data_IF_033835814017
#
_entry.id   IF_033835814017
#
_cell.length_a   1.000
_cell.length_b   1.000
_cell.length_c   1.000
_cell.angle_alpha   90.00
_cell.angle_beta   90.00
_cell.angle_gamma   90.00
#
_symmetry.space_group_name_H-M   'P 1'
#
loop_
_entity.id
_entity.type
_entity.pdbx_description
1 polymer ?
#
# COMPACT_ATOMS: atom_id res chain seq x y z
N UNK A 1 2.01 21.90 -15.13
CA UNK A 1 3.03 21.58 -14.80
C UNK A 1 3.78 22.13 -13.35
N UNK A 2 4.21 22.03 -12.28
CA UNK A 2 4.46 22.78 -11.29
C UNK A 2 5.65 23.08 -11.45
N UNK A 3 6.39 23.99 -11.34
CA UNK A 3 8.25 24.27 -11.68
C UNK A 3 8.60 23.42 -10.31
N UNK A 4 9.87 22.69 -10.78
CA UNK A 4 10.52 22.19 -10.14
C UNK A 4 10.86 22.42 -8.96
N UNK A 5 11.15 23.64 -8.67
CA UNK A 5 11.56 24.57 -7.23
C UNK A 5 10.18 24.50 -6.27
N UNK A 6 8.80 24.69 -6.83
CA UNK A 6 7.56 24.19 -6.15
C UNK A 6 7.65 22.48 -5.50
N UNK A 7 8.23 21.60 -6.25
CA UNK A 7 8.09 20.24 -6.04
C UNK A 7 9.02 19.85 -4.81
N UNK A 8 10.34 20.60 -4.88
CA UNK A 8 11.31 20.52 -4.08
C UNK A 8 11.07 21.47 -2.65
N UNK A 9 9.92 22.38 -2.30
CA UNK A 9 9.88 23.29 -2.02
C UNK A 9 8.63 22.32 -0.83
N UNK A 10 7.59 22.03 -1.41
CA UNK A 10 6.66 21.16 -1.29
C UNK A 10 7.11 19.44 -0.42
N UNK A 11 8.10 18.92 -0.85
CA UNK A 11 8.86 18.11 -0.31
C UNK A 11 9.34 18.37 1.24
N UNK A 12 10.05 19.38 1.25
CA UNK A 12 11.18 19.67 1.82
C UNK A 12 10.20 20.78 3.60
N UNK A 13 8.69 21.21 3.00
CA UNK A 13 7.87 21.55 4.13
C UNK A 13 6.98 20.35 4.97
N UNK A 14 6.67 18.86 4.19
CA UNK A 14 6.47 17.60 4.54
C UNK A 14 7.04 17.22 5.82
N UNK A 15 8.06 17.29 5.78
CA UNK A 15 8.73 16.76 6.87
C UNK A 15 8.77 17.56 8.02
N UNK A 16 7.86 16.98 9.10
CA UNK A 16 7.98 17.51 10.62
C UNK A 16 9.23 18.17 11.18
N UNK A 17 9.27 19.39 12.20
CA UNK A 17 11.01 19.53 12.90
C UNK A 17 10.08 18.40 13.99
N UNK A 18 11.03 17.71 14.91
CA UNK A 18 11.01 17.45 15.84
C UNK A 18 9.59 17.99 16.80
N UNK A 19 8.97 17.14 17.40
CA UNK A 19 7.83 17.36 17.73
C UNK A 19 6.70 17.84 17.32
N UNK A 20 6.73 17.92 15.83
CA UNK A 20 5.46 18.60 15.48
C UNK A 20 4.35 17.17 14.90
N UNK A 21 3.05 16.78 15.63
CA UNK A 21 2.35 15.56 14.87
C UNK A 21 1.74 16.24 13.53
N UNK A 22 1.58 15.33 12.25
CA UNK A 22 1.88 15.72 10.91
C UNK A 22 0.77 15.79 10.54
N UNK A 23 0.01 17.32 10.96
CA UNK A 23 -1.25 17.55 10.71
C UNK A 23 -1.57 17.50 9.16
N UNK A 24 -0.18 17.49 8.53
CA UNK A 24 -0.63 17.79 7.02
C UNK A 24 -1.55 15.90 6.42
N UNK A 25 -0.56 15.02 7.16
CA UNK A 25 -1.77 13.71 6.93
C UNK A 25 -2.69 13.79 7.73
N UNK A 26 -3.31 14.10 8.62
CA UNK A 26 -4.64 14.51 9.43
C UNK A 26 -5.68 15.36 8.74
N UNK A 27 -5.12 16.25 8.13
CA UNK A 27 -5.93 17.15 7.51
C UNK A 27 -6.28 17.20 6.03
N UNK A 28 -5.97 15.65 5.31
CA UNK A 28 -6.73 14.81 4.31
C UNK A 28 -8.01 13.93 4.67
N UNK A 29 -8.21 13.71 5.87
CA UNK A 29 -9.54 12.70 6.02
C UNK A 29 -9.19 11.37 5.76
N UNK A 30 -7.68 10.41 5.55
CA UNK A 30 -8.13 9.35 5.85
C UNK A 30 -8.64 8.41 7.08
N UNK A 31 -9.60 7.84 6.36
CA UNK A 31 -10.28 7.24 7.48
C UNK A 31 -8.87 5.81 7.72
N UNK A 32 -8.01 5.51 8.42
CA UNK A 32 -7.54 5.07 8.79
C UNK A 32 -7.07 4.37 10.17
N UNK A 33 -6.56 2.90 10.38
CA UNK A 33 -6.30 2.64 11.60
C UNK A 33 -4.79 3.32 12.25
N UNK A 34 -4.22 3.28 10.88
CA UNK A 34 -2.89 3.98 11.04
C UNK A 34 -2.60 5.28 10.61
N UNK A 35 -1.24 5.56 11.22
CA UNK A 35 -0.53 6.81 10.83
C UNK A 35 1.16 6.98 10.58
N UNK A 36 1.05 7.99 10.13
CA UNK A 36 3.00 8.20 9.70
C UNK A 36 3.23 8.84 10.65
N UNK A 37 4.56 8.54 11.36
CA UNK A 37 5.79 9.04 11.82
C UNK A 37 6.62 9.40 11.68
N UNK A 38 7.95 10.20 12.06
CA UNK A 38 8.74 10.61 11.90
C UNK A 38 9.78 9.14 11.85
N UNK A 39 10.51 9.31 11.27
CA UNK A 39 11.57 7.88 11.33
C UNK A 39 13.01 8.52 11.95
N UNK A 40 13.42 8.32 13.15
CA UNK A 40 14.12 8.52 14.19
C UNK A 40 14.63 7.20 14.53
N UNK A 41 15.93 7.35 15.82
CA UNK A 41 16.23 6.69 16.54
C UNK A 41 15.42 6.52 17.85
N UNK A 42 14.52 7.46 17.77
CA UNK A 42 13.57 7.12 19.16
C UNK A 42 12.54 5.85 19.06
N UNK A 43 12.29 5.35 17.52
CA UNK A 43 11.51 3.91 17.31
C UNK A 43 12.95 2.90 17.15
N UNK A 44 13.94 2.79 16.93
CA UNK A 44 14.67 1.97 17.48
C UNK A 44 14.38 0.87 17.96
N UNK A 45 14.02 0.54 19.48
CA UNK A 45 14.11 -0.36 19.97
C UNK A 45 12.61 -1.58 19.32
N UNK A 46 12.00 -0.39 18.81
CA UNK A 46 10.49 -1.01 18.21
C UNK A 46 10.48 -1.68 16.90
N UNK A 47 11.65 -1.43 15.95
CA UNK A 47 12.03 -1.41 14.73
C UNK A 47 12.79 -2.98 15.01
N UNK A 48 13.90 -2.61 15.81
CA UNK A 48 14.46 -3.86 16.15
C UNK A 48 13.82 -5.33 16.58
N UNK A 49 13.14 -5.32 17.14
CA UNK A 49 11.93 -6.45 17.13
C UNK A 49 11.66 -7.24 15.95
N UNK A 50 11.02 -6.54 15.26
CA UNK A 50 10.84 -7.32 14.14
C UNK A 50 12.44 -7.57 12.73
N UNK A 51 12.99 -6.58 13.23
CA UNK A 51 14.28 -6.57 12.14
C UNK A 51 15.34 -7.70 12.54
N UNK A 52 14.82 -8.49 13.83
CA UNK A 52 15.37 -9.90 13.71
C UNK A 52 14.40 -11.19 13.15
N UNK A 53 13.36 -10.91 12.64
CA UNK A 53 12.62 -11.93 12.44
C UNK A 53 12.79 -11.90 10.90
N UNK A 54 13.16 -13.24 10.55
CA UNK A 54 13.61 -14.05 9.18
C UNK A 54 12.58 -13.83 8.02
N UNK A 55 11.08 -14.06 8.62
CA UNK A 55 9.95 -13.74 7.84
C UNK A 55 9.57 -12.59 7.38
N UNK A 56 10.18 -11.74 7.82
CA UNK A 56 10.40 -10.15 7.28
C UNK A 56 11.14 -10.28 6.26
N UNK A 57 12.26 -10.87 5.84
CA UNK A 57 13.21 -10.35 4.75
C UNK A 57 13.22 -12.25 4.00
N UNK A 58 11.89 -12.54 3.71
CA UNK A 58 11.89 -13.40 3.35
C UNK A 58 12.15 -13.05 1.38
N UNK A 59 11.71 -11.99 1.27
CA UNK A 59 11.41 -11.38 -0.65
C UNK A 59 12.33 -9.97 -0.15
N UNK A 60 13.19 -9.96 0.72
CA UNK A 60 14.27 -8.90 1.07
C UNK A 60 15.51 -9.38 0.26
N UNK A 61 16.85 -8.53 -0.12
CA UNK A 61 17.56 -8.45 -0.45
C UNK A 61 18.77 -8.86 0.14
N UNK A 62 18.60 -8.37 1.14
CA UNK A 62 19.49 -8.74 2.80
C UNK A 62 18.94 -9.27 3.82
N UNK A 63 19.83 -10.07 4.73
CA UNK A 63 19.39 -10.83 5.85
C UNK A 63 19.23 -10.16 6.99
N UNK A 64 17.98 -11.23 7.68
CA UNK A 64 18.08 -10.45 9.09
C UNK A 64 18.98 -9.54 9.93
N UNK A 65 18.82 -8.80 10.53
CA UNK A 65 20.14 -8.28 11.16
C UNK A 65 20.12 -9.01 13.04
N UNK A 66 20.90 -8.72 13.56
CA UNK A 66 21.67 -9.98 14.41
C UNK A 66 21.79 -8.60 15.68
N UNK A 67 22.00 -7.69 16.19
CA UNK A 67 22.14 -6.78 16.46
C UNK A 67 21.47 -5.81 16.64
N UNK A 68 21.29 -5.05 17.20
CA UNK A 68 20.98 -3.47 17.67
C UNK A 68 21.24 -2.26 17.00
N UNK A 69 22.48 -2.60 16.96
CA UNK A 69 23.42 -1.33 16.09
C UNK A 69 23.48 -1.88 14.46
N UNK A 70 22.73 -2.97 13.97
CA UNK A 70 22.64 -3.04 12.47
C UNK A 70 21.05 -2.18 12.53
N UNK A 71 20.68 -2.39 13.61
CA UNK A 71 19.58 -1.68 13.20
C UNK A 71 19.28 -0.22 13.33
N UNK A 72 20.21 0.44 14.11
CA UNK A 72 20.54 1.85 14.26
C UNK A 72 21.39 2.10 12.98
N UNK A 73 22.41 1.41 12.66
CA UNK A 73 22.95 1.64 10.95
C UNK A 73 22.34 1.62 10.08
N UNK A 74 20.97 1.07 9.85
CA UNK A 74 19.97 1.18 9.09
C UNK A 74 19.29 2.12 9.24
N UNK A 75 18.52 2.56 10.32
CA UNK A 75 17.83 3.65 10.29
C UNK A 75 18.72 5.08 10.32
N UNK A 76 20.03 5.37 10.45
CA UNK A 76 20.88 6.40 10.53
C UNK A 76 21.32 6.40 8.61
N UNK A 77 21.34 5.14 7.90
CA UNK A 77 21.44 5.12 6.42
C UNK A 77 20.12 5.66 5.85
N UNK A 78 19.01 5.60 6.18
CA UNK A 78 17.86 5.89 5.79
C UNK A 78 17.68 7.58 6.01
N UNK A 79 17.80 7.93 7.28
CA UNK A 79 17.86 9.45 7.71
C UNK A 79 18.66 10.42 6.47
N UNK A 80 20.15 9.76 6.34
CA UNK A 80 20.99 10.31 5.52
C UNK A 80 20.40 10.47 4.01
N UNK A 81 20.15 8.92 3.83
CA UNK A 81 19.70 9.57 2.08
C UNK A 81 18.39 10.45 1.87
N UNK A 82 17.75 10.73 3.45
CA UNK A 82 16.46 11.34 3.77
C UNK A 82 17.07 13.22 3.22
N UNK A 83 18.08 13.03 4.32
CA UNK A 83 19.10 14.56 4.10
C UNK A 83 19.88 15.24 3.20
N UNK A 84 19.46 14.54 2.21
CA UNK A 84 20.62 14.78 1.02
C UNK A 84 21.45 16.08 0.75
N UNK A 85 22.60 16.20 0.66
CA UNK A 85 23.41 17.83 1.13
C UNK A 85 23.45 18.52 -0.31
N UNK A 86 22.68 18.35 -1.21
CA UNK A 86 22.35 18.91 -2.66
C UNK A 86 21.24 19.78 -2.51
N UNK A 87 20.31 19.63 -1.70
CA UNK A 87 19.15 20.59 -0.97
C UNK A 87 17.70 19.75 -1.91
N UNK A 88 18.01 19.02 -3.08
CA UNK A 88 16.84 17.81 -3.34
C UNK A 88 16.57 16.56 -2.61
N UNK A 89 15.92 16.82 -1.97
CA UNK A 89 15.42 15.49 -1.47
C UNK A 89 14.36 14.51 -2.01
N UNK A 90 15.10 13.22 -2.61
CA UNK A 90 14.70 12.34 -3.34
C UNK A 90 14.10 10.89 -2.55
N UNK A 91 13.79 11.43 -1.29
CA UNK A 91 13.36 9.77 -0.69
C UNK A 91 12.73 10.80 0.78
N UNK A 92 11.82 9.85 1.38
CA UNK A 92 11.18 10.23 2.50
C UNK A 92 11.29 8.74 3.07
N UNK A 93 11.49 8.35 3.97
CA UNK A 93 10.90 7.38 5.58
C UNK A 93 9.89 8.14 6.37
N UNK A 94 9.02 7.32 6.72
CA UNK A 94 8.40 7.10 7.57
C UNK A 94 8.52 5.99 8.75
N UNK A 95 7.83 5.84 10.00
CA UNK A 95 7.34 4.31 10.40
C UNK A 95 5.95 4.79 10.76
N UNK A 96 5.46 3.59 10.76
CA UNK A 96 3.66 3.46 10.47
C UNK A 96 3.16 3.00 12.13
N UNK A 97 2.17 3.49 12.62
CA UNK A 97 1.91 3.35 13.99
C UNK A 97 0.55 3.07 13.82
N UNK A 98 -0.03 2.29 14.68
CA UNK A 98 -1.57 2.09 14.70
C UNK A 98 -1.76 3.18 15.80
N UNK A 99 -2.94 3.73 15.75
CA UNK A 99 -3.58 5.07 15.95
C UNK A 99 -4.31 4.43 17.93
N UNK A 100 -4.49 3.05 17.63
CA UNK A 100 -5.32 3.41 19.05
C UNK A 100 -4.23 2.88 20.44
N UNK A 101 -2.76 2.28 19.82
CA UNK A 101 -2.00 2.04 20.75
C UNK A 101 -0.39 2.50 20.78
N UNK A 102 -0.46 3.28 19.49
CA UNK A 102 0.78 3.99 19.55
C UNK A 102 2.06 3.16 19.08
N UNK A 103 1.64 1.54 18.74
CA UNK A 103 2.40 0.55 18.41
C UNK A 103 2.62 0.85 16.82
N UNK A 104 4.40 0.48 16.93
CA UNK A 104 4.85 0.54 15.53
C UNK A 104 4.17 -0.74 14.99
N UNK A 105 3.85 -0.71 13.67
CA UNK A 105 3.78 -1.86 12.52
C UNK A 105 4.88 -2.02 11.60
N UNK A 106 5.49 -0.72 10.97
CA UNK A 106 6.35 -1.04 10.17
C UNK A 106 7.00 0.00 9.70
N UNK A 107 7.60 0.08 8.45
CA UNK A 107 8.06 1.36 7.88
C UNK A 107 7.29 1.20 6.25
N UNK A 108 7.58 2.93 6.25
CA UNK A 108 6.76 3.70 4.37
C UNK A 108 8.02 4.38 4.12
N UNK A 109 7.74 4.13 2.49
CA UNK A 109 8.43 4.80 2.19
C UNK A 109 8.46 5.41 0.55
N UNK A 110 8.93 6.60 0.12
CA UNK A 110 8.84 7.19 -1.22
C UNK A 110 10.21 7.46 -1.23
N UNK A 111 10.32 7.04 -2.44
CA UNK A 111 12.30 7.32 -2.78
C UNK A 111 12.10 7.30 -4.25
N UNK A 112 13.69 7.45 -4.63
CA UNK A 112 13.56 7.45 -6.57
C UNK A 112 12.70 8.75 -6.85
N UNK A 113 11.81 10.01 -6.35
CA UNK A 113 11.67 10.97 -6.85
C UNK A 113 12.49 11.49 -8.50
N UNK A 114 12.10 11.29 -9.29
CA UNK A 114 12.58 11.97 -10.84
C UNK A 114 11.86 12.95 -11.14
N UNK A 115 12.18 14.30 -11.26
CA UNK A 115 11.42 15.57 -10.68
C UNK A 115 11.08 15.77 -12.45
N UNK A 116 11.87 15.34 -13.21
CA UNK A 116 11.30 15.60 -14.66
C UNK A 116 10.55 14.96 -15.33
N UNK A 117 10.34 13.51 -14.83
CA UNK A 117 9.36 12.54 -15.04
C UNK A 117 7.89 12.52 -14.47
N UNK A 118 8.49 13.31 -13.09
CA UNK A 118 7.36 13.25 -11.98
C UNK A 118 6.67 12.02 -11.66
N UNK A 119 7.66 11.52 -11.46
CA UNK A 119 7.55 9.71 -10.48
C UNK A 119 8.16 9.46 -9.82
N UNK A 120 7.51 8.40 -8.46
CA UNK A 120 7.71 8.14 -7.55
C UNK A 120 8.07 6.81 -7.27
N UNK A 121 9.20 5.91 -6.68
CA UNK A 121 8.85 4.76 -5.81
C UNK A 121 8.18 4.67 -5.30
N UNK A 122 7.55 3.69 -4.44
CA UNK A 122 7.28 3.48 -2.67
C UNK A 122 7.97 1.98 -2.82
N UNK A 123 7.89 2.48 -0.94
CA UNK A 123 8.18 0.73 -0.49
C UNK A 123 7.35 1.23 1.08
N UNK A 124 7.10 -0.26 1.66
CA UNK A 124 6.85 -0.30 2.56
C UNK A 124 7.18 -1.65 3.15
N UNK A 125 7.29 -2.09 4.65
CA UNK A 125 7.85 -3.47 5.35
C UNK A 125 6.65 -3.41 6.53
N UNK A 126 5.80 -4.58 6.63
CA UNK A 126 5.29 -4.70 7.84
C UNK A 126 5.92 -5.70 9.09
N UNK A 127 5.58 -5.59 10.08
CA UNK A 127 6.28 -6.35 10.78
C UNK A 127 5.21 -7.85 11.37
N UNK A 128 6.27 -8.57 10.79
CA UNK A 128 5.03 -10.49 10.43
C UNK A 128 3.82 -10.16 11.77
N UNK A 129 3.68 -10.24 12.29
CA UNK A 129 2.88 -10.23 13.48
C UNK A 129 1.71 -9.25 13.24
N UNK A 130 1.25 -8.22 12.15
CA UNK A 130 0.50 -7.80 12.03
C UNK A 130 0.31 -7.87 10.44
N UNK A 131 0.38 -9.11 9.99
CA UNK A 131 0.27 -9.50 8.54
C UNK A 131 -1.40 -10.50 8.63
N UNK A 132 -2.04 -10.36 7.40
CA UNK A 132 -3.37 -10.65 7.89
C UNK A 132 -4.42 -9.25 8.22
N UNK A 133 -4.24 -8.16 9.18
CA UNK A 133 -4.98 -7.23 9.43
C UNK A 133 -5.08 -6.26 8.66
N UNK A 134 -5.04 -6.10 6.98
CA UNK A 134 -5.35 -5.41 6.13
C UNK A 134 -4.31 -3.93 5.84
N UNK A 135 -3.31 -3.76 6.81
CA UNK A 135 -2.63 -2.42 6.89
C UNK A 135 -1.76 -2.66 5.65
N UNK A 136 -1.33 -3.49 5.02
CA UNK A 136 -1.01 -2.89 3.54
C UNK A 136 -1.88 -2.39 2.76
N UNK A 137 -2.86 -2.57 2.63
CA UNK A 137 -3.80 -1.32 1.98
C UNK A 137 -3.86 0.12 2.54
N UNK A 138 -4.19 -0.23 3.89
CA UNK A 138 -4.06 1.45 4.28
C UNK A 138 -2.62 2.09 4.01
N UNK A 139 -1.55 1.37 4.44
CA UNK A 139 -0.50 1.95 4.03
C UNK A 139 0.00 2.27 2.30
N UNK A 140 -0.73 1.96 1.66
CA UNK A 140 -0.90 1.65 0.39
C UNK A 140 -1.81 3.38 -0.31
N UNK A 141 -3.07 2.82 0.43
CA UNK A 141 -3.55 4.14 0.28
C UNK A 141 -3.42 5.52 0.59
N UNK A 142 -2.43 5.87 1.61
CA UNK A 142 -1.77 6.86 2.62
C UNK A 142 -0.72 7.23 1.18
N UNK A 143 0.23 6.09 1.21
CA UNK A 143 1.17 6.33 -0.28
C UNK A 143 0.56 7.40 -1.28
N UNK A 144 -0.54 6.58 -2.09
CA UNK A 144 -1.18 6.73 -3.21
C UNK A 144 -1.53 8.35 -3.03
N UNK A 145 -2.50 8.46 -2.30
CA UNK A 145 -3.26 10.30 -1.61
C UNK A 145 -1.52 11.04 -1.05
N UNK A 146 -0.52 10.86 -0.92
CA UNK A 146 0.73 11.59 -0.68
C UNK A 146 1.22 11.80 -2.02
N UNK A 147 1.29 10.95 -2.83
CA UNK A 147 2.18 10.84 -4.07
C UNK A 147 0.89 11.67 -5.04
N UNK A 148 0.03 11.90 -4.92
CA UNK A 148 -1.01 12.23 -6.33
C UNK A 148 -1.85 13.56 -5.74
N UNK A 149 -2.14 13.86 -4.62
CA UNK A 149 -3.00 14.67 -4.19
C UNK A 149 -2.10 15.70 -3.20
N UNK A 150 -0.92 15.66 -2.49
CA UNK A 150 0.13 16.24 -2.30
C UNK A 150 1.05 16.54 -2.74
N UNK A 151 1.99 15.82 -3.08
CA UNK A 151 3.20 15.82 -4.06
C UNK A 151 2.54 16.26 -5.51
N UNK A 152 1.45 15.76 -6.20
CA UNK A 152 0.85 16.31 -7.48
C UNK A 152 1.75 15.96 -8.67
N UNK A 153 2.37 14.61 -8.36
CA UNK A 153 2.98 13.53 -9.42
C UNK A 153 2.15 13.03 -10.12
N UNK A 154 2.87 12.76 -11.25
CA UNK A 154 1.90 11.75 -12.37
C UNK A 154 2.14 10.07 -12.16
N UNK A 155 3.04 10.37 -11.37
CA UNK A 155 2.77 8.17 -11.42
C UNK A 155 4.29 7.77 -10.09
N UNK A 156 3.13 6.84 -9.90
CA UNK A 156 3.67 6.50 -8.79
C UNK A 156 4.34 5.16 -9.02
N UNK A 157 5.30 4.26 -8.73
CA UNK A 157 5.51 2.43 -9.47
C UNK A 157 6.17 2.19 -7.89
N UNK A 158 6.11 0.54 -7.93
CA UNK A 158 7.15 -0.28 -6.95
C UNK A 158 7.79 -1.80 -7.99
N UNK A 159 8.52 -2.21 -7.09
CA UNK A 159 8.73 -3.42 -7.56
C UNK A 159 8.73 -4.42 -7.12
N UNK A 160 8.18 -5.96 -6.91
CA UNK A 160 8.42 -6.73 -6.41
C UNK A 160 8.90 -8.04 -6.67
N UNK A 161 9.49 -8.80 -6.02
CA UNK A 161 9.83 -10.24 -6.53
C UNK A 161 8.69 -11.08 -6.94
N UNK A 162 8.76 -12.18 -8.10
CA UNK A 162 7.44 -12.52 -8.82
C UNK A 162 6.85 -13.89 -7.63
N UNK A 163 8.03 -14.21 -6.53
CA UNK A 163 7.49 -15.47 -5.93
C UNK A 163 6.63 -14.20 -4.50
N UNK A 164 6.31 -13.16 -4.74
CA UNK A 164 6.18 -12.48 -3.26
C UNK A 164 4.65 -12.16 -3.63
N UNK A 165 4.00 -13.05 -3.81
CA UNK A 165 2.31 -13.36 -3.84
C UNK A 165 1.18 -12.18 -3.09
N UNK A 166 1.92 -12.63 -1.62
CA UNK A 166 1.22 -11.75 -1.00
C UNK A 166 0.85 -10.23 -1.37
N UNK A 167 2.34 -9.57 -1.97
CA UNK A 167 2.45 -8.22 -2.05
C UNK A 167 2.03 -8.01 -3.61
N UNK A 168 1.91 -9.21 -4.33
CA UNK A 168 1.49 -8.38 -5.85
C UNK A 168 0.09 -9.19 -5.60
N UNK A 169 -0.43 -9.76 -4.65
CA UNK A 169 -1.98 -9.30 -4.67
C UNK A 169 -2.43 -8.04 -3.90
N UNK A 170 -1.84 -7.64 -2.45
CA UNK A 170 -1.92 -6.29 -2.28
C UNK A 170 -2.10 -4.82 -3.34
N UNK A 171 -1.12 -5.23 -4.54
CA UNK A 171 -0.69 -4.31 -5.43
C UNK A 171 -2.02 -4.48 -6.45
N UNK A 172 -2.42 -5.49 -6.26
CA UNK A 172 -3.47 -5.32 -7.61
C UNK A 172 -4.72 -4.93 -7.02
N UNK A 173 -4.91 -5.19 -5.90
CA UNK A 173 -6.25 -4.73 -4.51
C UNK A 173 -6.23 -3.11 -4.69
N UNK A 174 -4.97 -2.99 -4.60
CA UNK A 174 -4.99 -1.13 -4.94
C UNK A 174 -4.83 -0.59 -5.96
N UNK A 175 -5.14 -1.42 -7.31
CA UNK A 175 -5.49 -0.81 -8.35
C UNK A 175 -3.90 -0.41 -9.10
N UNK A 176 -3.17 -0.97 -8.64
CA UNK A 176 -1.82 -0.64 -9.47
C UNK A 176 -1.75 -1.60 -10.66
N UNK A 177 -1.50 -1.51 -11.91
CA UNK A 177 -1.50 -2.26 -13.00
C UNK A 177 0.21 -2.68 -13.23
N UNK A 178 -0.11 -4.18 -13.94
CA UNK A 178 1.36 -4.84 -13.74
C UNK A 178 1.41 -4.35 -15.41
N UNK A 179 3.19 -4.06 -15.13
CA UNK A 179 4.11 -2.84 -16.62
C UNK A 179 4.82 -3.82 -17.43
N UNK A 180 5.06 -4.87 -16.48
CA UNK A 180 6.81 -5.98 -17.31
C UNK A 180 7.04 -6.43 -16.29
N UNK A 181 7.99 -7.15 -16.50
CA UNK A 181 9.28 -8.40 -16.21
C UNK A 181 10.55 -7.45 -16.34
N UNK A 182 10.93 -7.31 -15.20
CA UNK A 182 12.61 -7.44 -14.93
C UNK A 182 13.25 -7.86 -14.81
N UNK A 183 14.01 -8.72 -15.68
CA UNK A 183 14.84 -9.95 -15.58
C UNK A 183 15.88 -10.12 -15.07
N UNK A 184 16.11 -10.64 -13.44
CA UNK A 184 17.53 -11.08 -12.59
C UNK A 184 17.21 -9.53 -12.08
N UNK A 185 16.67 -8.93 -11.76
CA UNK A 185 16.61 -7.69 -11.00
C UNK A 185 17.21 -7.45 -9.48
N UNK A 186 16.60 -8.76 -8.72
CA UNK A 186 16.64 -8.83 -7.72
C UNK A 186 17.94 -9.96 -7.79
N UNK A 187 18.81 -9.71 -6.44
CA UNK A 187 19.98 -10.73 -6.22
C UNK A 187 20.63 -10.89 -4.46
N UNK A 188 19.47 -12.15 -4.33
CA UNK A 188 19.48 -12.53 -3.35
C UNK A 188 21.03 -13.85 -2.75
N UNK A 189 21.89 -13.77 -1.82
CA UNK A 189 22.92 -14.96 -1.59
C UNK A 189 23.55 -15.39 -3.12
N UNK A 190 23.70 -14.83 -3.91
CA UNK A 190 24.03 -14.42 -5.28
C UNK A 190 23.29 -15.72 -6.22
N UNK A 191 21.68 -15.30 -5.77
CA UNK A 191 21.01 -15.93 -6.33
C UNK A 191 20.26 -14.47 -6.89
N UNK A 192 19.89 -15.02 -8.11
CA UNK A 192 19.05 -13.79 -8.72
C UNK A 192 17.50 -13.78 -9.30
N UNK A 193 16.75 -13.21 -9.10
CA UNK A 193 15.33 -13.39 -9.32
C UNK A 193 14.65 -12.01 -10.16
N UNK A 194 13.81 -12.61 -10.96
CA UNK A 194 12.97 -11.54 -11.48
C UNK A 194 12.16 -10.68 -10.40
N UNK A 195 12.01 -9.15 -11.22
CA UNK A 195 10.82 -8.29 -10.53
C UNK A 195 9.49 -7.71 -11.46
N UNK A 196 8.75 -7.99 -10.94
CA UNK A 196 7.45 -7.86 -11.09
C UNK A 196 7.48 -5.99 -10.95
N UNK A 197 7.26 -5.13 -12.20
CA UNK A 197 7.11 -3.62 -11.80
C UNK A 197 5.44 -3.80 -11.70
N UNK A 198 5.01 -2.77 -11.12
CA UNK A 198 3.50 -2.51 -11.35
C UNK A 198 3.70 -0.79 -11.13
N UNK A 199 2.63 -0.30 -11.48
CA UNK A 199 2.52 1.38 -11.29
C UNK A 199 1.16 1.87 -11.26
N UNK A 200 1.09 3.16 -11.29
CA UNK A 200 -0.36 3.93 -11.62
C UNK A 200 0.13 5.34 -11.27
N UNK A 201 -1.01 6.34 -12.35
CA UNK A 201 -0.37 6.91 -12.84
C UNK A 201 -1.46 8.16 -12.37
N UNK A 202 -1.38 9.30 -12.42
CA UNK A 202 -2.55 10.03 -11.78
C UNK A 202 -4.01 10.46 -12.52
N UNK A 203 -4.00 9.90 -13.57
CA UNK A 203 -5.21 9.82 -14.79
C UNK A 203 -6.12 8.87 -13.98
N UNK A 204 -5.53 7.91 -13.65
CA UNK A 204 -5.78 6.44 -13.22
C UNK A 204 -6.23 6.92 -11.81
N UNK A 205 -5.67 7.16 -10.82
CA UNK A 205 -6.09 7.27 -9.60
C UNK A 205 -7.15 8.27 -9.60
N UNK A 206 -7.45 9.53 -10.23
CA UNK A 206 -8.02 10.28 -10.19
C UNK A 206 -9.49 9.83 -10.88
N UNK A 207 -9.60 8.60 -11.57
CA UNK A 207 -10.53 8.06 -12.63
C UNK A 207 -11.23 6.98 -11.56
N UNK A 208 -10.87 6.51 -10.54
CA UNK A 208 -11.02 5.78 -9.34
C UNK A 208 -11.71 6.10 -8.23
N UNK A 209 -11.43 7.78 -8.37
CA UNK A 209 -11.83 8.37 -7.11
C UNK A 209 -13.19 9.55 -7.66
N UNK A 210 -13.30 9.43 -9.08
CA UNK A 210 -14.95 9.96 -9.63
C UNK A 210 -16.11 8.93 -9.05
N UNK A 211 -16.33 9.16 -7.44
CA UNK A 211 -17.69 8.28 -7.82
C UNK A 211 -18.68 8.63 -8.93
N UNK A 212 -18.82 7.57 -10.07
CA UNK A 212 -19.92 7.69 -10.59
C UNK A 212 -21.33 7.99 -9.77
N UNK A 213 -21.72 9.34 -10.32
CA UNK A 213 -23.50 9.72 -9.62
C UNK A 213 -24.11 8.47 -10.01
N UNK A 214 -25.10 7.91 -9.36
CA UNK A 214 -25.97 7.25 -9.00
C UNK A 214 -25.92 5.86 -10.59
N UNK A 215 -25.21 4.84 -10.48
CA UNK A 215 -25.77 3.62 -10.66
C UNK A 215 -26.51 2.86 -9.28
N UNK A 216 -27.44 2.85 -9.27
CA UNK A 216 -28.23 2.01 -8.19
C UNK A 216 -27.86 0.47 -8.27
N UNK A 217 -26.41 0.19 -7.89
CA UNK A 217 -26.19 -1.22 -8.28
C UNK A 217 -27.30 -2.36 -7.28
N UNK A 218 -27.93 -2.64 -8.05
CA UNK A 218 -28.82 -3.75 -7.57
C UNK A 218 -28.48 -5.22 -6.87
N UNK A 219 -29.41 -6.27 -6.63
CA UNK A 219 -28.58 -7.57 -6.37
C UNK A 219 -28.17 -8.58 -7.02
N UNK A 220 -28.51 -8.35 -8.19
CA UNK A 220 -28.50 -9.26 -9.30
C UNK A 220 -27.07 -8.85 -10.21
N UNK A 221 -26.67 -7.43 -9.87
CA UNK A 221 -25.29 -6.97 -10.77
C UNK A 221 -24.34 -7.55 -9.51
N UNK A 222 -24.53 -7.57 -8.43
CA UNK A 222 -23.27 -8.40 -7.38
C UNK A 222 -23.17 -9.71 -7.54
N UNK A 223 -24.53 -10.48 -7.46
CA UNK A 223 -24.58 -11.87 -8.10
C UNK A 223 -23.96 -12.33 -9.49
N UNK A 224 -24.10 -11.06 -10.59
CA UNK A 224 -23.78 -11.38 -11.53
C UNK A 224 -22.25 -11.47 -12.01
N UNK A 225 -21.25 -10.47 -10.71
CA UNK A 225 -20.25 -10.21 -10.28
C UNK A 225 -19.43 -11.53 -10.11
N UNK A 226 -20.48 -12.04 -8.74
CA UNK A 226 -19.54 -12.85 -7.73
C UNK A 226 -19.33 -14.36 -8.37
N UNK A 227 -20.39 -14.40 -9.43
CA UNK A 227 -20.94 -15.69 -10.23
C UNK A 227 -19.84 -15.50 -11.41
N UNK A 228 -19.23 -14.41 -11.69
CA UNK A 228 -18.45 -14.53 -12.99
C UNK A 228 -16.95 -14.81 -12.64
N UNK A 229 -16.57 -14.72 -10.93
CA UNK A 229 -15.26 -15.13 -10.41
C UNK A 229 -15.80 -16.92 -10.22
N UNK A 230 -16.73 -16.92 -9.63
CA UNK A 230 -16.68 -18.16 -9.00
C UNK A 230 -17.97 -19.59 -9.77
N UNK A 231 -17.57 -19.43 -11.00
CA UNK A 231 -18.04 -20.02 -12.30
C UNK A 231 -18.39 -22.03 -11.97
N UNK A 232 -17.92 -22.20 -10.70
CA UNK A 232 -18.35 -23.61 -10.45
C UNK A 232 -19.73 -23.70 -9.80
N UNK A 233 -20.29 -22.96 -9.22
CA UNK A 233 -21.56 -22.61 -8.34
C UNK A 233 -22.31 -21.83 -8.34
N UNK A 234 -23.89 -22.31 -8.27
CA UNK A 234 -24.63 -21.12 -8.19
C UNK A 234 -24.94 -20.30 -7.01
N UNK A 235 -24.48 -18.78 -7.67
CA UNK A 235 -24.68 -17.34 -6.53
C UNK A 235 -25.81 -17.46 -6.63
N UNK A 236 -26.40 -17.04 -4.93
CA UNK A 236 -27.54 -16.50 -4.62
C UNK A 236 -27.27 -15.23 -3.73
N UNK A 237 -28.05 -14.50 -3.09
CA UNK A 237 -28.60 -13.52 -2.28
C UNK A 237 -27.97 -14.00 -0.98
N UNK A 238 -28.11 -15.51 -0.79
CA UNK A 238 -27.79 -15.99 0.31
C UNK A 238 -26.01 -16.40 0.45
N UNK A 239 -25.59 -15.99 -0.76
CA UNK A 239 -24.19 -16.97 -0.58
C UNK A 239 -23.26 -15.90 0.25
N UNK A 240 -22.28 -16.85 0.45
CA UNK A 240 -21.11 -16.25 1.32
C UNK A 240 -19.92 -17.16 1.42
N UNK A 241 -18.63 -16.70 2.40
CA UNK A 241 -17.85 -17.54 2.38
C UNK A 241 -17.93 -18.77 3.24
N UNK A 242 -18.88 -18.50 4.36
CA UNK A 242 -19.40 -19.98 5.30
C UNK A 242 -19.61 -20.85 4.25
N UNK A 243 -20.75 -21.01 3.37
CA UNK A 243 -21.80 -21.56 2.54
C UNK A 243 -21.43 -21.86 1.23
N UNK A 244 -20.59 -21.21 0.64
CA UNK A 244 -19.87 -20.91 -0.54
C UNK A 244 -18.38 -22.16 -1.13
N UNK A 245 -18.49 -23.13 -1.45
CA UNK A 245 -17.01 -23.89 -1.79
C UNK A 245 -16.14 -23.18 -2.21
N UNK A 246 -16.26 -22.44 -3.62
CA UNK A 246 -15.39 -21.50 -3.98
C UNK A 246 -15.25 -20.42 -3.74
N UNK A 247 -15.86 -20.09 -2.61
CA UNK A 247 -15.52 -18.37 -1.71
C UNK A 247 -14.61 -18.70 -0.54
N UNK A 248 -13.61 -18.97 -1.46
CA UNK A 248 -12.16 -18.97 -0.15
C UNK A 248 -11.31 -17.71 0.45
N UNK A 249 -10.10 -17.66 0.32
CA UNK A 249 -9.88 -16.24 0.72
C UNK A 249 -9.31 -15.82 -0.92
N UNK A 250 -9.17 -16.35 -1.14
CA UNK A 250 -8.40 -16.31 -2.69
C UNK A 250 -9.30 -15.68 -3.59
N UNK A 251 -10.36 -16.34 -3.88
CA UNK A 251 -11.51 -15.51 -4.31
C UNK A 251 -12.11 -14.67 -4.06
N UNK A 252 -11.99 -14.30 -2.89
CA UNK A 252 -13.00 -13.63 -2.35
C UNK A 252 -11.87 -12.23 -2.55
N UNK A 253 -11.05 -12.38 -2.80
CA UNK A 253 -10.09 -10.85 -3.32
C UNK A 253 -10.06 -11.12 -5.10
N UNK A 254 -10.43 -11.64 -5.70
CA UNK A 254 -10.50 -12.01 -6.96
C UNK A 254 -12.23 -10.59 -7.35
N UNK A 255 -12.79 -11.47 -5.99
CA UNK A 255 -14.56 -10.97 -5.80
C UNK A 255 -14.46 -9.27 -6.00
N UNK A 256 -13.48 -9.08 -4.80
CA UNK A 256 -13.18 -7.61 -4.50
C UNK A 256 -12.98 -6.54 -5.60
N UNK A 257 -11.93 -7.32 -6.26
CA UNK A 257 -11.42 -6.72 -7.53
C UNK A 257 -12.45 -6.47 -8.97
N UNK A 258 -13.09 -7.58 -8.90
CA UNK A 258 -14.24 -7.69 -10.04
C UNK A 258 -15.37 -6.21 -9.41
N UNK A 259 -15.75 -6.36 -8.51
CA UNK A 259 -16.64 -5.64 -7.72
C UNK A 259 -16.23 -4.18 -7.91
N UNK A 260 -14.86 -3.84 -7.86
CA UNK A 260 -14.51 -2.68 -7.88
C UNK A 260 -14.47 -2.23 -9.68
N UNK A 261 -14.19 -3.41 -10.45
CA UNK A 261 -13.73 -3.07 -11.90
C UNK A 261 -15.04 -2.70 -12.49
N UNK A 262 -15.93 -3.58 -12.14
CA UNK A 262 -17.13 -3.90 -13.08
C UNK A 262 -18.23 -2.95 -12.17
N UNK A 263 -18.87 -2.79 -11.01
CA UNK A 263 -19.73 -2.02 -10.40
C UNK A 263 -18.77 -0.71 -9.78
N UNK A 264 -17.71 -0.24 -9.55
CA UNK A 264 -17.15 0.87 -9.17
C UNK A 264 -17.61 0.69 -7.66
N UNK A 265 -17.34 -0.23 -6.88
CA UNK A 265 -17.63 -0.48 -5.40
C UNK A 265 -16.70 -0.34 -5.04
N UNK A 266 -16.23 0.18 -4.26
CA UNK A 266 -14.73 0.53 -3.37
C UNK A 266 -15.21 0.00 -1.82
N UNK A 267 -14.09 -0.50 -1.39
CA UNK A 267 -14.25 -0.99 -0.05
C UNK A 267 -13.21 -0.74 0.43
N UNK A 268 -13.38 0.05 2.15
CA UNK A 268 -12.47 0.50 2.29
C UNK A 268 -11.50 -0.59 3.41
N UNK A 269 -10.02 -0.38 3.56
CA UNK A 269 -9.39 -2.32 3.86
C UNK A 269 -10.39 -3.09 4.90
N UNK A 270 -10.77 -2.33 6.22
CA UNK A 270 -11.26 -2.90 7.05
C UNK A 270 -12.66 -3.79 6.65
N UNK A 271 -13.37 -2.73 5.56
CA UNK A 271 -14.39 -3.60 4.81
C UNK A 271 -14.57 -4.60 3.99
N UNK A 272 -13.21 -4.76 3.39
CA UNK A 272 -12.91 -6.03 2.41
C UNK A 272 -13.35 -7.50 3.04
N UNK A 273 -12.66 -7.89 4.30
CA UNK A 273 -12.73 -8.67 5.51
C UNK A 273 -14.26 -9.01 5.92
N UNK A 274 -14.89 -7.52 5.85
CA UNK A 274 -16.23 -7.61 6.42
C UNK A 274 -17.26 -8.38 5.67
N UNK A 275 -17.06 -7.97 3.90
CA UNK A 275 -17.62 -7.76 2.62
C UNK A 275 -17.79 -9.82 2.29
N UNK A 276 -18.11 -10.71 3.45
CA UNK A 276 -18.06 -12.04 3.23
C UNK A 276 -19.36 -12.80 2.54
N UNK A 277 -20.52 -12.00 2.15
CA UNK A 277 -21.44 -12.43 1.50
C UNK A 277 -21.96 -11.66 0.56
N UNK A 278 -22.92 -12.05 -0.37
CA UNK A 278 -23.42 -11.17 -1.57
C UNK A 278 -24.13 -9.83 -0.86
N UNK A 279 -25.11 -10.44 0.16
CA UNK A 279 -26.02 -9.09 1.51
C UNK A 279 -25.11 -8.18 1.50
N UNK A 280 -23.57 -8.37 2.20
CA UNK A 280 -22.80 -7.63 2.67
C UNK A 280 -22.43 -6.88 2.04
N UNK A 281 -22.11 -7.18 0.75
CA UNK A 281 -21.30 -6.52 -0.29
C UNK A 281 -22.38 -5.49 -0.91
N UNK A 282 -23.87 -5.95 -1.07
CA UNK A 282 -24.89 -5.02 -1.53
C UNK A 282 -25.23 -3.85 -0.16
N UNK A 283 -25.03 -3.96 0.49
CA UNK A 283 -25.11 -3.30 1.70
C UNK A 283 -24.42 -1.95 1.46
N UNK A 284 -23.10 -2.53 1.61
CA UNK A 284 -21.95 -1.79 1.11
C UNK A 284 -22.05 -0.72 -0.19
N UNK A 285 -22.67 -1.41 -1.01
CA UNK A 285 -22.74 -0.62 -2.53
C UNK A 285 -23.95 0.66 -2.34
N UNK A 286 -25.15 0.08 -1.05
CA UNK A 286 -26.05 0.96 -1.08
C UNK A 286 -26.13 2.40 -0.07
N UNK A 287 -25.01 2.02 0.70
CA UNK A 287 -24.50 3.36 1.64
C UNK A 287 -23.54 3.93 1.11
#
# INVERSE_FOLDING_TARGET
>A
MLPLKKLSDRFSQIVPGEGEQNEYIESHHIESDLYFSELSLSGLDEMHKYSVNPDFYEFLEFDPFKTIDDTKTYIEKLLQRMSNQSGERSAMYWFVRRKNDDRLVGTAALVNLNYARQSIEWGYGIDPVFWGYGYVLQIQEMLKKFTFEVLDLNRLHGITMVENERTIQSLLASGMKYEGTLREFYCKKSVYYDGWQYGMVAKDYHKSNVVPSSVLVNMNDIINVVSSVLTEEEITDESSMENTFSWDSLNHMAIIIALKEELSIEFKPGEVYSATSVKKILKKASA
#
